data_IF_946564048947
#
_entry.id   IF_946564048947
#
_cell.length_a   1.000
_cell.length_b   1.000
_cell.length_c   1.000
_cell.angle_alpha   90.00
_cell.angle_beta   90.00
_cell.angle_gamma   90.00
#
_symmetry.space_group_name_H-M   'P 1'
#
loop_
_entity.id
_entity.type
_entity.pdbx_description
1 polymer ?
#
# COMPACT_ATOMS: atom_id res chain seq x y z
N UNK A 1 10.31 9.15 9.96
CA UNK A 1 10.51 8.02 9.16
C UNK A 1 10.40 7.63 8.26
N UNK A 2 11.79 6.82 7.49
CA UNK A 2 11.91 6.18 6.30
C UNK A 2 11.82 4.71 6.38
N UNK A 3 11.15 3.79 5.78
CA UNK A 3 11.23 2.38 5.88
C UNK A 3 11.17 1.81 4.44
N UNK A 4 11.53 1.14 3.84
CA UNK A 4 11.84 0.29 2.71
C UNK A 4 11.80 -1.17 3.26
N UNK A 5 10.69 -2.15 2.80
CA UNK A 5 9.89 -3.62 2.66
C UNK A 5 10.84 -4.22 1.65
N UNK A 6 11.59 -5.05 1.15
CA UNK A 6 12.67 -5.84 0.49
C UNK A 6 12.44 -7.32 0.62
N UNK A 7 12.39 -8.04 -0.16
CA UNK A 7 12.66 -9.59 -0.07
C UNK A 7 12.31 -10.14 -1.46
N UNK A 8 12.39 -11.58 -1.79
CA UNK A 8 11.56 -12.58 -2.82
C UNK A 8 10.56 -12.32 -3.27
N UNK A 9 10.29 -12.92 -4.43
CA UNK A 9 8.62 -12.69 -4.77
C UNK A 9 7.63 -13.73 -3.62
N UNK A 10 6.41 -12.82 -3.49
CA UNK A 10 5.44 -14.05 -3.03
C UNK A 10 5.38 -13.88 -1.36
N UNK A 11 6.89 -13.64 -1.00
CA UNK A 11 7.18 -13.23 1.02
C UNK A 11 6.09 -12.45 1.48
N UNK A 12 5.24 -11.96 0.74
CA UNK A 12 4.44 -11.16 1.93
C UNK A 12 4.85 -9.41 1.96
N UNK A 13 5.44 -8.72 1.14
CA UNK A 13 6.76 -7.59 1.21
C UNK A 13 5.26 -6.61 1.23
N UNK A 14 4.14 -6.08 -0.16
CA UNK A 14 3.11 -5.77 -0.51
C UNK A 14 1.85 -5.51 0.80
N UNK A 15 2.24 -7.07 1.60
CA UNK A 15 0.93 -6.72 2.85
C UNK A 15 1.23 -6.09 4.09
N UNK A 16 2.69 -6.74 4.19
CA UNK A 16 3.22 -5.68 5.33
C UNK A 16 2.91 -4.69 5.38
N UNK A 17 3.97 -3.67 3.69
CA UNK A 17 4.05 -2.65 3.69
C UNK A 17 2.33 -1.74 3.64
N UNK A 18 1.31 -2.29 3.76
CA UNK A 18 0.27 -1.77 3.95
C UNK A 18 -0.19 -1.34 4.86
N UNK A 19 -0.31 -2.79 5.52
CA UNK A 19 -0.10 -2.81 7.21
C UNK A 19 0.68 -1.87 7.79
N UNK A 20 1.56 -1.74 7.76
CA UNK A 20 2.75 -0.82 8.19
C UNK A 20 2.11 0.79 8.25
N UNK A 21 1.89 0.85 6.71
CA UNK A 21 1.19 2.59 6.22
C UNK A 21 -0.57 2.60 7.23
N UNK A 22 -1.12 1.59 7.54
CA UNK A 22 -2.73 1.51 7.68
C UNK A 22 -2.28 2.41 9.44
N UNK A 23 -1.59 1.46 9.99
CA UNK A 23 -0.85 1.29 11.67
C UNK A 23 -0.32 2.35 11.85
N UNK A 24 0.42 3.55 10.78
CA UNK A 24 1.40 4.36 11.22
C UNK A 24 0.19 5.63 10.55
N UNK A 25 -0.91 5.80 9.55
CA UNK A 25 -2.18 6.68 9.72
C UNK A 25 -2.83 6.75 10.55
N UNK A 26 -3.48 5.28 11.58
CA UNK A 26 -4.49 5.42 12.62
C UNK A 26 -3.27 5.92 13.58
N UNK A 27 -2.24 6.37 13.96
CA UNK A 27 -1.63 6.66 14.91
C UNK A 27 -1.22 8.40 14.70
N UNK A 28 -2.47 8.57 13.72
CA UNK A 28 -2.38 10.39 13.22
C UNK A 28 -0.84 10.68 12.99
N UNK A 29 0.26 9.96 11.84
CA UNK A 29 0.92 10.05 11.20
C UNK A 29 0.83 10.61 9.72
N UNK A 30 1.02 11.90 8.92
CA UNK A 30 1.23 11.88 7.88
C UNK A 30 2.14 10.33 6.85
N UNK A 31 1.50 9.73 6.46
CA UNK A 31 2.06 8.55 5.53
C UNK A 31 2.14 8.37 4.08
N UNK A 32 3.41 8.52 3.64
CA UNK A 32 3.16 8.42 1.74
C UNK A 32 3.69 6.88 1.96
N UNK A 33 3.01 6.21 0.95
CA UNK A 33 3.09 5.02 0.52
C UNK A 33 3.64 4.93 -0.74
N UNK A 34 4.61 4.12 -1.27
CA UNK A 34 5.03 4.30 -2.25
C UNK A 34 5.55 2.71 -3.01
N UNK A 35 4.85 2.36 -3.98
CA UNK A 35 4.97 0.86 -4.79
C UNK A 35 5.73 1.21 -5.46
N UNK A 36 7.00 0.40 -5.90
CA UNK A 36 8.20 0.29 -6.96
C UNK A 36 7.73 -1.22 -7.71
N UNK A 37 7.05 -1.82 -7.39
CA UNK A 37 6.52 -3.10 -7.94
C UNK A 37 5.68 -3.05 -9.61
N UNK A 38 5.92 -3.49 -10.40
CA UNK A 38 5.68 -3.33 -11.92
C UNK A 38 4.05 -3.77 -11.56
N UNK A 39 3.47 -4.79 -10.64
CA UNK A 39 2.02 -5.27 -10.44
C UNK A 39 1.39 -4.34 -9.70
N UNK A 40 1.81 -2.92 -8.91
CA UNK A 40 0.99 -2.13 -7.97
C UNK A 40 -0.15 -2.42 -7.26
N UNK A 41 -0.12 -3.68 -6.50
CA UNK A 41 -0.96 -3.83 -5.89
C UNK A 41 -0.93 -3.53 -4.60
N UNK A 42 0.20 -2.19 -4.40
CA UNK A 42 0.02 -1.75 -2.67
C UNK A 42 -1.50 -0.99 -2.34
N UNK A 43 -2.26 -0.11 -3.16
CA UNK A 43 -3.00 0.43 -3.34
C UNK A 43 -4.16 -0.77 -3.26
N UNK A 44 -4.74 -2.10 -3.83
CA UNK A 44 -5.66 -2.87 -3.61
C UNK A 44 -5.53 -3.19 -2.56
N UNK A 45 -4.15 -3.08 -1.86
CA UNK A 45 -4.17 -3.89 -0.62
C UNK A 45 -4.42 -2.84 0.59
N UNK A 46 -4.39 -1.75 0.53
CA UNK A 46 -4.91 -0.56 0.96
C UNK A 46 -5.91 -0.53 1.05
N UNK A 47 -6.75 -0.85 0.40
CA UNK A 47 -8.34 -0.70 -0.28
C UNK A 47 -8.86 -0.34 -0.96
N UNK A 48 -7.52 0.25 -1.74
CA UNK A 48 -8.20 1.49 -3.00
C UNK A 48 -8.38 -0.02 -4.56
N UNK A 49 -9.50 0.55 -5.52
CA UNK A 49 -10.32 -0.24 -6.78
C UNK A 49 -10.09 1.08 -7.14
N UNK A 50 -9.49 0.46 -8.44
CA UNK A 50 -9.05 0.97 -9.79
C UNK A 50 -10.81 0.40 -10.73
N UNK A 51 -11.64 1.87 -10.90
CA UNK A 51 -12.43 1.94 -11.68
C UNK A 51 -12.42 1.48 -12.98
N UNK A 52 -13.63 1.24 -13.96
CA UNK A 52 -13.47 0.95 -15.63
C UNK A 52 -12.38 2.39 -16.18
N UNK A 53 -12.39 3.61 -15.70
CA UNK A 53 -12.04 4.94 -16.07
C UNK A 53 -10.89 4.58 -15.24
N UNK A 54 -10.15 4.25 -14.87
CA UNK A 54 -8.82 4.00 -14.04
C UNK A 54 -8.74 5.01 -12.92
N UNK A 55 -9.49 5.69 -12.51
CA UNK A 55 -9.59 6.09 -11.35
C UNK A 55 -9.60 5.54 -10.01
N UNK A 56 -8.82 5.58 -8.95
CA UNK A 56 -8.88 4.95 -7.98
C UNK A 56 -9.74 5.34 -6.67
N UNK A 57 -10.59 4.50 -6.32
CA UNK A 57 -11.57 4.54 -4.67
C UNK A 57 -11.38 3.60 -4.04
N UNK A 58 -11.46 5.03 -2.88
CA UNK A 58 -11.15 3.90 -1.34
C UNK A 58 -12.44 3.35 -1.07
N UNK A 59 -12.42 1.94 -0.59
CA UNK A 59 -13.85 1.26 0.19
C UNK A 59 -13.78 2.26 1.22
N UNK A 60 -14.77 2.94 1.97
CA UNK A 60 -14.76 2.93 3.27
C UNK A 60 -15.22 1.64 4.10
#
# INVERSE_FOLDING_TARGET
>A
MKIAVTGKGGVGKTTISAVLARLYAEEGKKVFAVDVDPDANLGLALGFFRGRTGEYYAYQ
#
